data_IF_142369428401
#
_entry.id   IF_142369428401
#
_cell.length_a   1.000
_cell.length_b   1.000
_cell.length_c   1.000
_cell.angle_alpha   90.00
_cell.angle_beta   90.00
_cell.angle_gamma   90.00
#
_symmetry.space_group_name_H-M   'P 1'
#
loop_
_entity.id
_entity.type
_entity.pdbx_description
1 polymer ?
#
# COMPACT_ATOMS: atom_id res chain seq x y z
N UNK A 1 36.04 -11.02 8.92
CA UNK A 1 35.36 -11.75 9.22
C UNK A 1 33.99 -11.92 8.55
N UNK A 2 33.60 -13.08 8.07
CA UNK A 2 33.56 -13.90 6.61
C UNK A 2 31.86 -13.65 6.52
N UNK A 3 31.27 -12.59 5.56
CA UNK A 3 29.55 -12.53 5.44
C UNK A 3 28.65 -13.91 5.18
N UNK A 4 29.63 -15.04 4.88
CA UNK A 4 29.03 -16.06 4.85
C UNK A 4 28.08 -16.47 6.09
N UNK A 5 28.54 -16.38 7.23
CA UNK A 5 28.51 -17.07 8.51
C UNK A 5 26.93 -15.86 9.04
N UNK A 6 26.99 -15.15 8.38
CA UNK A 6 25.61 -14.42 8.84
C UNK A 6 24.09 -14.26 8.40
N UNK A 7 23.88 -14.95 6.97
CA UNK A 7 23.06 -15.82 6.57
C UNK A 7 22.40 -17.15 6.28
N UNK A 8 23.45 -17.97 7.11
CA UNK A 8 23.45 -19.16 7.88
C UNK A 8 22.53 -19.27 8.90
N UNK A 9 23.01 -18.08 10.09
CA UNK A 9 22.38 -17.73 11.06
C UNK A 9 20.68 -17.43 11.37
N UNK A 10 20.35 -16.59 9.56
CA UNK A 10 19.02 -16.20 9.57
C UNK A 10 18.22 -17.35 9.06
N UNK A 11 18.67 -18.52 8.47
CA UNK A 11 18.01 -19.73 7.97
C UNK A 11 17.48 -20.56 8.80
N UNK A 12 18.76 -20.33 10.10
CA UNK A 12 18.32 -21.54 11.20
C UNK A 12 17.49 -21.25 12.17
N UNK A 13 17.62 -19.57 12.52
CA UNK A 13 16.24 -19.37 13.47
C UNK A 13 14.97 -19.56 12.72
N UNK A 14 14.77 -19.94 11.67
CA UNK A 14 12.85 -20.03 10.92
C UNK A 14 12.44 -21.51 11.46
N UNK A 15 13.38 -22.54 11.92
CA UNK A 15 13.01 -23.86 11.76
C UNK A 15 12.65 -24.45 13.16
N UNK A 16 12.57 -23.75 14.30
CA UNK A 16 12.96 -23.94 16.01
C UNK A 16 12.15 -22.77 16.59
N UNK A 17 10.67 -22.73 16.53
CA UNK A 17 9.91 -22.84 17.72
C UNK A 17 8.37 -22.90 17.31
N UNK A 18 7.97 -24.29 17.58
CA UNK A 18 6.14 -24.26 17.93
C UNK A 18 6.35 -24.15 19.56
N UNK A 19 5.55 -23.57 20.59
CA UNK A 19 5.01 -23.12 21.77
C UNK A 19 3.96 -24.04 22.02
N UNK A 20 3.71 -25.10 23.07
CA UNK A 20 2.54 -25.72 23.17
C UNK A 20 0.98 -24.84 23.62
N UNK A 21 -0.23 -25.27 23.40
CA UNK A 21 -1.01 -24.72 24.02
C UNK A 21 -1.16 -24.73 25.56
N UNK A 22 -1.83 -23.48 25.98
CA UNK A 22 -2.49 -23.24 27.71
C UNK A 22 -3.62 -23.45 27.25
N UNK A 23 -4.44 -23.68 28.37
CA UNK A 23 -5.56 -23.78 29.32
C UNK A 23 -5.91 -22.98 30.15
N UNK A 24 -6.96 -21.59 30.67
CA UNK A 24 -7.59 -21.62 31.47
C UNK A 24 -8.79 -20.35 31.59
N UNK A 25 -9.99 -21.13 31.80
CA UNK A 25 -11.11 -19.98 32.17
C UNK A 25 -11.07 -18.99 32.73
N UNK A 26 -12.02 -17.96 32.38
CA UNK A 26 -12.64 -17.08 33.27
C UNK A 26 -14.05 -16.84 34.03
N UNK A 27 -14.34 -16.66 34.88
CA UNK A 27 -15.27 -16.48 35.37
C UNK A 27 -15.97 -15.23 35.50
N UNK A 28 -17.20 -14.53 35.64
CA UNK A 28 -17.92 -13.40 35.50
C UNK A 28 -17.81 -12.57 36.98
N UNK A 29 -17.68 -11.32 36.89
CA UNK A 29 -18.46 -11.09 38.20
C UNK A 29 -18.93 -9.02 37.13
N UNK A 30 -19.88 -8.85 37.36
CA UNK A 30 -20.81 -7.85 36.88
C UNK A 30 -20.02 -6.46 38.32
N UNK A 31 -20.35 -5.48 38.09
CA UNK A 31 -20.65 -4.61 38.78
C UNK A 31 -20.87 -2.95 38.21
N UNK A 32 -22.38 -2.56 38.41
CA UNK A 32 -23.16 -1.09 37.46
C UNK A 32 -22.87 -0.06 38.22
N UNK A 33 -23.02 0.75 37.31
CA UNK A 33 -23.82 2.37 37.64
C UNK A 33 -23.60 2.73 38.75
N UNK A 34 -23.27 3.99 39.21
CA UNK A 34 -24.04 5.15 38.63
C UNK A 34 -22.76 6.69 39.50
N UNK A 35 -23.69 7.75 39.28
CA UNK A 35 -23.35 9.17 39.93
C UNK A 35 -22.25 10.14 39.69
N UNK A 36 -22.50 10.80 38.69
CA UNK A 36 -22.53 12.64 38.56
C UNK A 36 -21.32 12.98 39.60
N UNK A 37 -20.58 13.96 39.39
CA UNK A 37 -20.33 15.17 40.32
C UNK A 37 -19.55 16.40 39.45
N UNK A 38 -20.09 17.25 39.30
CA UNK A 38 -19.43 18.69 38.77
C UNK A 38 -18.54 18.75 40.03
N UNK A 39 -17.45 18.94 39.40
CA UNK A 39 -16.13 19.98 39.84
C UNK A 39 -15.96 21.19 39.73
N UNK A 40 -15.85 22.47 40.93
CA UNK A 40 -15.96 23.35 41.00
C UNK A 40 -14.34 24.03 40.07
N UNK A 41 -14.44 25.32 39.03
CA UNK A 41 -13.18 25.60 38.94
C UNK A 41 -12.26 27.14 39.82
N UNK A 42 -11.19 26.60 40.42
CA UNK A 42 -10.31 27.49 40.95
C UNK A 42 -10.00 28.06 40.29
N UNK A 43 -9.50 29.57 40.16
CA UNK A 43 -9.01 30.43 39.71
C UNK A 43 -7.52 30.65 40.54
N UNK A 44 -6.42 30.08 39.27
CA UNK A 44 -5.42 30.11 39.88
C UNK A 44 -4.70 31.33 39.07
N UNK A 45 -3.78 32.45 40.01
CA UNK A 45 -3.55 33.51 39.74
C UNK A 45 -2.01 32.93 39.44
N UNK A 46 -1.30 33.18 38.47
CA UNK A 46 0.14 32.87 38.23
C UNK A 46 1.16 34.08 38.25
N UNK A 47 1.79 34.45 38.70
CA UNK A 47 2.42 35.82 39.15
C UNK A 47 4.29 34.78 37.84
N UNK A 48 3.79 35.81 37.10
CA UNK A 48 5.46 35.66 36.37
C UNK A 48 6.75 35.95 37.22
N UNK A 49 7.36 35.24 37.47
CA UNK A 49 8.85 35.60 38.36
C UNK A 49 9.39 35.35 37.04
N UNK A 50 9.92 36.09 35.91
CA UNK A 50 11.05 35.18 34.90
C UNK A 50 12.24 35.34 35.03
N UNK A 51 12.95 34.40 35.32
CA UNK A 51 14.56 34.35 35.83
C UNK A 51 14.98 33.79 34.32
N UNK A 52 16.30 34.46 33.62
CA UNK A 52 16.64 34.95 32.35
C UNK A 52 17.45 33.04 32.23
N UNK A 53 16.70 32.05 31.71
CA UNK A 53 17.81 30.73 31.55
C UNK A 53 17.63 30.89 30.02
N UNK A 54 19.05 31.16 29.44
CA UNK A 54 18.89 30.79 28.04
C UNK A 54 17.76 29.86 27.27
N UNK A 55 17.23 29.92 26.66
CA UNK A 55 16.75 29.21 26.26
C UNK A 55 17.86 28.33 24.90
N UNK A 56 17.41 27.10 24.76
CA UNK A 56 17.57 26.05 24.09
C UNK A 56 17.24 26.52 22.66
N UNK A 57 18.39 26.47 22.10
CA UNK A 57 18.22 26.94 20.37
C UNK A 57 17.12 26.09 19.93
N UNK A 58 16.01 26.69 19.21
CA UNK A 58 14.78 26.13 18.28
C UNK A 58 15.40 25.33 17.38
N UNK A 59 15.19 24.06 17.55
CA UNK A 59 15.50 22.90 16.48
C UNK A 59 14.35 22.43 15.41
N UNK A 60 13.41 23.41 15.17
CA UNK A 60 12.61 23.08 14.44
C UNK A 60 13.06 23.07 12.83
N UNK A 61 12.35 22.63 12.20
CA UNK A 61 13.07 22.84 10.25
C UNK A 61 14.21 21.12 10.19
N UNK A 62 13.70 20.20 11.26
CA UNK A 62 14.29 18.47 10.54
C UNK A 62 13.77 18.39 9.79
N UNK A 63 14.42 17.91 8.51
CA UNK A 63 13.65 17.00 7.37
C UNK A 63 12.95 16.02 7.89
N UNK A 64 11.35 16.08 7.37
CA UNK A 64 10.60 15.36 7.90
C UNK A 64 11.34 13.72 7.44
N UNK A 65 10.65 12.84 7.90
CA UNK A 65 10.96 11.12 8.02
C UNK A 65 10.44 11.14 6.25
N UNK A 66 8.80 11.68 6.51
CA UNK A 66 8.13 11.20 5.11
C UNK A 66 8.73 12.35 4.01
N UNK A 67 10.26 12.42 3.74
CA UNK A 67 11.27 13.14 2.56
C UNK A 67 11.43 12.05 1.58
N UNK A 68 11.02 12.34 0.38
CA UNK A 68 11.17 11.59 -0.68
C UNK A 68 12.72 11.33 -0.95
N UNK A 69 13.37 10.33 -1.13
CA UNK A 69 14.99 10.03 -1.50
C UNK A 69 15.03 11.10 -3.30
N UNK A 70 16.09 11.69 -3.01
CA UNK A 70 16.18 12.50 -3.78
C UNK A 70 16.29 11.67 -5.55
N UNK A 71 16.95 10.61 -5.50
CA UNK A 71 16.59 10.15 -6.60
C UNK A 71 15.19 9.61 -7.18
N UNK A 72 14.04 9.10 -6.49
CA UNK A 72 12.27 9.49 -6.72
C UNK A 72 11.92 11.06 -7.32
N UNK A 73 12.60 11.38 -6.45
CA UNK A 73 12.33 13.23 -6.87
C UNK A 73 13.09 13.70 -8.32
N UNK A 74 13.89 13.01 -8.79
CA UNK A 74 14.53 13.56 -10.46
C UNK A 74 13.89 12.18 -10.91
N UNK A 75 13.56 11.14 -10.68
CA UNK A 75 12.55 10.26 -11.56
C UNK A 75 11.41 11.22 -12.32
N UNK A 76 10.62 11.75 -10.77
CA UNK A 76 9.71 12.40 -11.21
C UNK A 76 9.85 14.09 -12.09
N UNK A 77 10.66 14.80 -11.85
CA UNK A 77 11.10 15.96 -12.31
C UNK A 77 11.65 15.23 -14.16
N UNK A 78 12.46 14.42 -14.23
CA UNK A 78 12.64 13.66 -15.48
C UNK A 78 11.25 13.35 -16.29
N UNK A 79 10.88 12.73 -15.74
CA UNK A 79 8.92 12.31 -16.14
C UNK A 79 8.24 13.44 -17.10
N UNK A 80 8.37 14.37 -15.59
CA UNK A 80 7.65 15.41 -15.89
C UNK A 80 8.40 16.72 -17.14
N UNK A 81 9.57 16.40 -17.84
CA UNK A 81 10.61 17.23 -18.24
C UNK A 81 10.39 16.75 -19.60
N UNK A 82 10.29 15.07 -19.84
CA UNK A 82 10.10 14.52 -21.36
C UNK A 82 9.07 14.74 -21.65
N UNK A 83 8.01 15.54 -21.51
CA UNK A 83 6.84 16.11 -22.32
C UNK A 83 6.65 17.55 -22.71
N UNK A 84 7.11 17.96 -24.68
CA UNK A 84 7.04 18.75 -24.68
C UNK A 84 6.13 20.00 -24.43
N UNK A 85 6.98 21.08 -23.89
CA UNK A 85 6.95 22.28 -23.31
C UNK A 85 6.27 23.42 -24.26
N UNK A 86 5.19 24.09 -24.30
CA UNK A 86 4.66 24.77 -25.24
C UNK A 86 4.70 26.85 -25.24
N UNK A 87 5.35 27.67 -25.30
CA UNK A 87 4.90 29.22 -25.37
C UNK A 87 3.50 29.58 -25.37
N UNK A 88 2.79 30.35 -24.73
CA UNK A 88 1.42 30.86 -25.02
C UNK A 88 1.82 31.71 -25.72
N UNK A 89 1.08 31.94 -26.79
CA UNK A 89 1.07 32.89 -28.11
C UNK A 89 0.09 33.82 -27.68
N UNK A 90 -0.52 33.57 -27.17
CA UNK A 90 -1.08 34.85 -26.30
C UNK A 90 -0.44 35.46 -24.98
N UNK A 91 0.39 36.40 -25.57
CA UNK A 91 1.18 37.36 -24.51
C UNK A 91 2.74 37.27 -25.04
N UNK A 92 2.83 38.41 -25.64
CA UNK A 92 4.22 38.40 -26.14
C UNK A 92 5.14 39.47 -25.67
N UNK A 93 6.04 39.37 -25.03
CA UNK A 93 7.00 39.71 -24.14
C UNK A 93 7.51 40.70 -22.58
N UNK A 94 7.01 39.31 -21.45
CA UNK A 94 7.24 39.65 -20.47
C UNK A 94 7.09 38.58 -19.61
N UNK A 95 7.19 37.02 -20.20
CA UNK A 95 7.39 35.71 -19.05
C UNK A 95 7.72 34.84 -19.82
N UNK A 96 8.74 33.99 -19.10
CA UNK A 96 9.69 32.61 -19.58
C UNK A 96 9.19 31.65 -19.36
N UNK A 97 8.04 31.64 -18.68
CA UNK A 97 6.74 30.66 -18.56
C UNK A 97 6.49 29.51 -19.87
N UNK A 98 6.72 28.13 -19.84
CA UNK A 98 6.62 27.32 -20.68
C UNK A 98 4.99 26.32 -20.05
N UNK A 99 4.21 25.75 -20.75
CA UNK A 99 3.11 25.45 -20.36
C UNK A 99 3.00 23.76 -20.94
N UNK A 100 2.63 22.86 -19.97
CA UNK A 100 2.12 21.78 -20.52
C UNK A 100 0.99 21.64 -21.39
N UNK A 101 0.96 20.81 -22.28
CA UNK A 101 -0.23 20.61 -23.44
C UNK A 101 -1.44 20.19 -21.98
N UNK A 102 -2.82 21.05 -22.50
CA UNK A 102 -4.22 20.53 -22.43
C UNK A 102 -5.03 19.63 -21.58
N UNK A 103 -4.76 18.46 -22.95
CA UNK A 103 -4.99 17.09 -22.90
C UNK A 103 -3.85 16.34 -21.57
N UNK A 104 -2.98 16.87 -21.12
CA UNK A 104 -1.58 15.88 -20.14
C UNK A 104 -1.92 16.86 -18.96
N UNK A 105 -3.22 16.24 -18.14
CA UNK A 105 -3.50 16.20 -16.36
C UNK A 105 -2.46 15.52 -15.70
N UNK A 106 -2.93 15.92 -15.08
CA UNK A 106 -1.91 15.37 -13.31
C UNK A 106 -2.10 13.82 -13.25
N UNK A 107 -3.50 13.27 -13.49
CA UNK A 107 -3.91 11.92 -13.43
C UNK A 107 -3.22 11.20 -14.89
N UNK A 108 -3.30 11.49 -16.25
CA UNK A 108 -2.86 11.25 -17.45
C UNK A 108 -1.33 11.20 -17.05
N UNK A 109 -0.56 12.06 -16.89
CA UNK A 109 1.09 12.06 -16.43
C UNK A 109 1.05 11.09 -15.06
N UNK A 110 0.47 10.75 -14.06
CA UNK A 110 0.89 9.50 -13.43
C UNK A 110 0.45 8.47 -14.05
N UNK A 111 -0.83 8.18 -14.48
CA UNK A 111 -0.94 7.00 -15.68
C UNK A 111 0.23 6.76 -16.82
N UNK A 112 0.76 7.56 -17.13
CA UNK A 112 1.85 7.45 -18.02
C UNK A 112 3.64 7.38 -17.20
N UNK A 113 3.17 7.73 -15.41
CA UNK A 113 4.51 7.58 -15.17
C UNK A 113 4.72 6.23 -14.63
N UNK A 114 3.62 5.48 -14.28
CA UNK A 114 3.11 3.92 -13.41
C UNK A 114 3.52 3.38 -15.05
N UNK A 115 2.91 3.67 -16.17
CA UNK A 115 3.29 3.17 -17.46
C UNK A 115 4.72 2.73 -17.51
N UNK A 116 5.60 3.52 -17.61
CA UNK A 116 6.99 3.51 -17.61
C UNK A 116 7.56 3.48 -16.54
N UNK A 117 7.23 3.42 -15.06
CA UNK A 117 7.89 3.10 -14.16
C UNK A 117 7.22 2.13 -12.96
N UNK A 118 6.98 0.95 -12.84
CA UNK A 118 6.70 0.87 -11.62
C UNK A 118 6.13 -1.08 -11.63
N UNK A 119 7.12 -1.55 -11.72
CA UNK A 119 6.99 -3.20 -11.39
C UNK A 119 8.52 -3.75 -10.50
N UNK A 120 8.22 -3.94 -9.54
CA UNK A 120 9.14 -4.56 -8.79
C UNK A 120 9.86 -5.65 -9.42
N UNK A 121 9.56 -6.88 -10.34
CA UNK A 121 10.20 -7.33 -10.51
C UNK A 121 10.76 -6.54 -11.87
N UNK A 122 10.41 -6.15 -12.90
CA UNK A 122 11.07 -5.09 -13.75
C UNK A 122 11.85 -4.47 -13.47
N UNK A 123 12.26 -3.80 -12.20
CA UNK A 123 13.48 -2.91 -11.34
C UNK A 123 14.78 -4.22 -11.27
N UNK A 124 14.14 -4.97 -10.09
CA UNK A 124 15.19 -6.03 -9.85
C UNK A 124 15.77 -6.93 -11.01
N UNK A 125 14.99 -6.52 -12.12
CA UNK A 125 15.61 -7.90 -13.15
C UNK A 125 17.05 -6.37 -14.03
N UNK A 126 15.95 -5.30 -14.18
CA UNK A 126 17.06 -3.53 -14.48
C UNK A 126 18.41 -3.79 -13.42
N UNK A 127 18.15 -4.03 -12.26
CA UNK A 127 19.19 -3.73 -11.79
C UNK A 127 20.44 -4.73 -11.94
N UNK A 128 19.75 -5.73 -11.92
CA UNK A 128 20.64 -7.12 -12.41
C UNK A 128 21.00 -6.97 -13.46
N UNK A 129 20.12 -6.65 -14.92
CA UNK A 129 21.07 -5.97 -15.91
C UNK A 129 22.09 -5.40 -15.69
N UNK A 130 21.91 -4.11 -14.89
CA UNK A 130 23.34 -2.89 -14.91
C UNK A 130 24.27 -3.39 -14.31
N UNK A 131 24.27 -4.61 -13.02
CA UNK A 131 25.40 -5.05 -11.95
C UNK A 131 25.85 -6.26 -12.63
N UNK A 132 25.36 -6.62 -13.98
CA UNK A 132 26.31 -7.84 -14.89
C UNK A 132 26.57 -7.53 -15.99
N UNK A 133 28.26 -7.69 -15.36
CA UNK A 133 29.17 -8.17 -16.76
C UNK A 133 29.01 -8.69 -18.43
N UNK A 134 28.96 -9.86 -18.06
CA UNK A 134 28.69 -10.87 -18.68
C UNK A 134 27.26 -10.91 -19.84
N UNK A 135 27.94 -10.69 -20.86
CA UNK A 135 26.77 -10.40 -22.32
C UNK A 135 25.33 -11.42 -22.25
N UNK A 136 25.92 -12.88 -22.32
CA UNK A 136 25.22 -13.59 -22.05
C UNK A 136 24.32 -13.99 -21.06
N UNK A 137 24.09 -13.45 -19.86
CA UNK A 137 23.54 -13.58 -18.84
C UNK A 137 22.51 -12.14 -18.91
N UNK A 138 23.43 -10.97 -19.26
CA UNK A 138 22.54 -9.87 -19.32
C UNK A 138 21.73 -10.25 -20.47
N UNK A 139 21.20 -10.94 -21.37
CA UNK A 139 20.50 -11.35 -22.42
C UNK A 139 19.79 -11.97 -21.94
N UNK A 140 19.88 -13.11 -21.54
CA UNK A 140 19.20 -14.17 -20.58
C UNK A 140 18.21 -13.16 -19.74
N UNK A 141 18.46 -12.41 -18.46
CA UNK A 141 17.64 -11.05 -18.02
C UNK A 141 16.82 -10.54 -18.72
N UNK A 142 17.33 -9.36 -19.54
CA UNK A 142 16.00 -9.41 -20.80
C UNK A 142 15.26 -9.99 -20.95
N UNK A 143 15.60 -10.85 -22.15
CA UNK A 143 14.33 -12.07 -22.44
C UNK A 143 13.45 -12.43 -21.21
N UNK A 144 14.05 -12.17 -19.82
CA UNK A 144 12.78 -13.22 -18.61
C UNK A 144 12.13 -11.56 -18.28
N UNK A 145 13.07 -10.53 -18.51
CA UNK A 145 12.24 -8.68 -18.36
C UNK A 145 10.77 -9.02 -19.54
N UNK A 146 11.14 -9.34 -20.57
CA UNK A 146 10.40 -8.92 -21.85
C UNK A 146 9.19 -10.45 -21.41
N UNK A 147 9.28 -11.28 -21.26
CA UNK A 147 8.32 -12.39 -20.93
C UNK A 147 7.53 -12.13 -19.99
N UNK A 148 8.47 -11.58 -18.89
CA UNK A 148 7.31 -10.88 -17.60
C UNK A 148 6.52 -9.88 -18.31
N UNK A 149 6.76 -8.84 -18.57
CA UNK A 149 5.75 -7.49 -19.26
C UNK A 149 4.97 -8.37 -20.19
N UNK A 150 5.20 -9.28 -21.14
CA UNK A 150 4.06 -10.02 -22.07
C UNK A 150 3.09 -10.06 -21.47
N UNK A 151 3.60 -11.33 -20.45
CA UNK A 151 2.34 -12.47 -20.37
C UNK A 151 1.78 -11.64 -18.69
N UNK A 152 2.14 -10.20 -18.11
CA UNK A 152 1.05 -9.59 -17.72
C UNK A 152 0.40 -8.71 -18.41
N UNK A 153 0.90 -8.21 -19.92
CA UNK A 153 -0.23 -7.54 -20.82
C UNK A 153 -1.67 -9.04 -21.08
N UNK A 154 -0.67 -10.30 -21.68
CA UNK A 154 -2.03 -10.71 -21.67
C UNK A 154 -3.04 -11.29 -21.06
N UNK A 155 -2.44 -11.45 -19.73
CA UNK A 155 -3.45 -11.73 -18.31
C UNK A 155 -4.41 -10.62 -18.30
N UNK A 156 -3.73 -9.52 -18.69
CA UNK A 156 -4.73 -8.08 -18.47
C UNK A 156 -5.92 -8.28 -19.46
N UNK A 157 -5.33 -8.85 -20.88
CA UNK A 157 -6.54 -8.68 -22.14
C UNK A 157 -7.39 -9.73 -21.40
N UNK A 158 -6.82 -10.89 -21.10
CA UNK A 158 -7.75 -11.97 -20.53
C UNK A 158 -9.01 -11.17 -19.51
N UNK A 159 -8.39 -10.54 -18.21
CA UNK A 159 -9.53 -10.00 -17.89
C UNK A 159 -10.07 -9.19 -18.47
N UNK A 160 -10.13 -8.14 -19.47
CA UNK A 160 -10.62 -7.27 -20.00
C UNK A 160 -11.60 -7.98 -20.68
N UNK A 161 -11.20 -8.66 -22.02
CA UNK A 161 -12.09 -10.55 -22.48
C UNK A 161 -13.52 -11.10 -22.07
N UNK A 162 -13.07 -11.16 -20.33
CA UNK A 162 -13.62 -11.83 -19.48
C UNK A 162 -14.71 -10.58 -18.94
N UNK A 163 -14.52 -9.42 -18.56
CA UNK A 163 -15.42 -7.88 -18.30
C UNK A 163 -16.19 -7.85 -19.35
N UNK A 164 -15.65 -8.26 -20.47
CA UNK A 164 -16.89 -8.16 -21.75
C UNK A 164 -17.77 -9.22 -22.06
N UNK A 165 -17.38 -10.62 -21.50
CA UNK A 165 -18.35 -11.30 -21.35
C UNK A 165 -19.58 -11.71 -20.49
N UNK A 166 -19.37 -10.92 -19.68
CA UNK A 166 -20.05 -11.00 -18.26
C UNK A 166 -21.35 -9.87 -18.31
N UNK A 167 -21.47 -9.17 -19.67
CA UNK A 167 -22.10 -8.27 -19.57
C UNK A 167 -23.22 -8.93 -20.45
N UNK A 168 -23.03 -10.16 -21.02
CA UNK A 168 -23.91 -10.94 -21.94
C UNK A 168 -24.30 -12.45 -21.30
N UNK A 169 -23.73 -12.59 -20.44
CA UNK A 169 -23.50 -13.81 -19.46
C UNK A 169 -23.99 -13.88 -18.06
N UNK A 170 -25.31 -14.12 -17.96
CA UNK A 170 -25.53 -14.14 -16.40
C UNK A 170 -24.98 -15.42 -15.46
N UNK A 171 -23.85 -16.38 -15.92
CA UNK A 171 -23.85 -17.66 -15.46
C UNK A 171 -22.07 -17.55 -15.39
N UNK A 172 -21.54 -16.39 -15.71
CA UNK A 172 -20.05 -16.15 -15.80
C UNK A 172 -20.28 -14.51 -14.55
N UNK A 173 -19.08 -15.27 -13.89
CA UNK A 173 -18.53 -14.21 -12.64
C UNK A 173 -17.03 -13.79 -12.72
N UNK A 174 -16.71 -12.99 -12.83
CA UNK A 174 -14.95 -12.48 -13.17
C UNK A 174 -14.64 -11.87 -11.80
N UNK A 175 -13.92 -12.45 -10.98
CA UNK A 175 -13.17 -11.57 -9.76
C UNK A 175 -11.60 -11.77 -9.74
N UNK A 176 -11.09 -11.06 -9.35
CA UNK A 176 -9.63 -10.63 -8.82
C UNK A 176 -10.00 -10.33 -7.18
N UNK A 177 -9.06 -10.74 -6.65
CA UNK A 177 -8.93 -9.81 -5.26
C UNK A 177 -7.14 -10.03 -5.04
N UNK A 178 -6.49 -9.44 -3.94
CA UNK A 178 -5.61 -9.06 -2.89
C UNK A 178 -5.64 -8.96 -1.86
N UNK A 179 -4.73 -9.42 -1.10
CA UNK A 179 -4.31 -8.82 0.30
C UNK A 179 -3.51 -7.51 0.00
N UNK A 180 -3.89 -6.34 0.80
CA UNK A 180 -2.97 -5.43 0.46
C UNK A 180 -2.27 -5.27 1.73
N UNK A 181 -1.42 -3.87 1.64
CA UNK A 181 -0.25 -3.75 2.33
C UNK A 181 -1.19 -3.38 3.86
N UNK A 182 -0.72 -3.90 4.64
CA UNK A 182 -1.10 -3.64 5.67
C UNK A 182 -1.13 -2.56 6.45
N UNK A 183 -2.27 -2.16 7.32
CA UNK A 183 -2.38 -0.65 7.83
C UNK A 183 -2.25 -0.41 9.20
N UNK A 184 -1.19 -0.20 9.76
CA UNK A 184 -0.55 -0.10 11.19
C UNK A 184 -1.84 1.19 11.40
N UNK A 185 -2.64 0.93 12.61
CA UNK A 185 -3.52 1.56 13.70
C UNK A 185 -2.84 1.56 15.29
N UNK A 186 -3.30 3.05 16.13
CA UNK A 186 -3.26 4.14 15.52
C UNK A 186 -2.54 4.80 14.86
N UNK A 187 -3.08 5.50 13.84
CA UNK A 187 -1.97 6.55 13.46
C UNK A 187 -1.55 7.93 14.45
N UNK A 188 -0.88 7.83 15.08
CA UNK A 188 -0.65 8.95 16.24
C UNK A 188 0.87 9.31 15.87
N UNK A 189 0.60 10.54 16.32
CA UNK A 189 2.53 12.12 15.82
C UNK A 189 3.02 12.02 17.02
N UNK A 190 2.65 10.87 17.79
CA UNK A 190 3.92 10.97 18.91
C UNK A 190 5.06 10.19 19.13
N UNK A 191 5.86 10.73 19.62
CA UNK A 191 7.71 9.90 20.11
C UNK A 191 7.34 8.98 20.47
N UNK A 192 6.75 9.13 21.48
CA UNK A 192 6.21 7.44 22.17
C UNK A 192 5.87 6.24 21.30
N UNK A 193 4.92 6.44 20.86
CA UNK A 193 3.73 5.37 19.66
C UNK A 193 5.21 4.65 19.00
N UNK A 194 6.76 5.47 18.17
CA UNK A 194 7.81 4.47 17.57
C UNK A 194 8.01 3.39 18.58
N UNK A 195 7.87 3.68 19.77
CA UNK A 195 8.32 2.71 20.56
C UNK A 195 7.67 0.91 21.13
N UNK A 196 6.42 1.12 21.16
CA UNK A 196 4.72 0.59 20.88
C UNK A 196 4.65 -0.45 19.84
N UNK A 197 4.55 -1.35 19.88
CA UNK A 197 3.75 -2.42 18.48
C UNK A 197 2.61 -1.59 17.68
N UNK A 198 2.46 -1.61 16.72
CA UNK A 198 1.54 -0.92 16.41
C UNK A 198 -0.06 -1.78 15.59
N UNK A 199 -1.16 -2.06 16.03
CA UNK A 199 -2.31 -3.18 15.64
C UNK A 199 -1.70 -3.31 13.74
N UNK A 200 -1.72 -4.07 13.90
CA UNK A 200 -1.76 -4.18 11.97
C UNK A 200 -3.59 -4.85 11.78
N UNK A 201 -3.70 -3.48 10.75
CA UNK A 201 -4.77 -3.85 9.96
C UNK A 201 -4.90 -4.63 8.99
N UNK A 202 -5.72 -5.91 8.94
CA UNK A 202 -5.37 -6.64 7.62
C UNK A 202 -6.57 -6.09 6.79
N UNK A 203 -6.11 -5.99 4.91
CA UNK A 203 -7.45 -5.70 3.97
C UNK A 203 -7.18 -6.50 2.80
N UNK A 204 -8.48 -7.03 3.24
CA UNK A 204 -8.20 -7.95 1.75
C UNK A 204 -9.78 -7.49 0.87
N UNK A 205 -8.96 -7.51 -0.62
CA UNK A 205 -10.22 -6.83 -1.34
C UNK A 205 -10.46 -7.69 -2.53
N UNK A 206 -12.08 -7.86 -2.43
CA UNK A 206 -12.34 -8.54 -3.73
C UNK A 206 -12.87 -7.28 -4.66
N UNK A 207 -12.70 -7.61 -6.11
CA UNK A 207 -13.35 -6.69 -6.62
C UNK A 207 -14.26 -7.75 -8.11
N UNK A 208 -14.88 -7.99 -8.16
CA UNK A 208 -15.75 -8.51 -8.52
C UNK A 208 -16.28 -8.38 -9.44
N UNK A 209 -16.92 -8.73 -10.76
CA UNK A 209 -17.76 -8.23 -12.21
C UNK A 209 -19.29 -9.60 -12.71
N UNK A 210 -19.98 -8.90 -12.25
CA UNK A 210 -21.20 -9.83 -12.42
C UNK A 210 -22.25 -9.42 -13.60
N UNK A 211 -23.39 -9.52 -14.11
CA UNK A 211 -24.24 -8.65 -14.78
C UNK A 211 -24.83 -7.60 -14.43
N UNK A 212 -25.44 -7.64 -13.22
CA UNK A 212 -25.81 -6.77 -12.77
C UNK A 212 -24.81 -5.21 -12.53
N UNK A 213 -23.27 -5.46 -12.86
CA UNK A 213 -22.60 -4.68 -12.49
C UNK A 213 -20.96 -4.79 -11.50
N UNK A 214 -20.35 -3.84 -11.15
CA UNK A 214 -19.42 -4.23 -10.33
C UNK A 214 -19.38 -4.31 -9.02
N UNK A 215 -19.23 -5.34 -7.95
CA UNK A 215 -19.07 -5.27 -6.79
C UNK A 215 -17.64 -5.50 -6.28
N UNK A 216 -17.71 -4.52 -4.94
CA UNK A 216 -16.34 -4.72 -4.42
C UNK A 216 -16.57 -4.51 -2.90
N UNK A 217 -15.79 -5.87 -1.87
CA UNK A 217 -15.70 -5.88 -1.13
C UNK A 217 -14.79 -5.49 -0.32
N UNK A 218 -14.15 -5.23 0.88
CA UNK A 218 -12.95 -4.84 1.63
C UNK A 218 -12.92 -5.22 2.93
N UNK A 219 -12.73 -6.34 3.41
CA UNK A 219 -12.67 -7.39 4.18
C UNK A 219 -11.96 -6.90 5.19
N UNK A 220 -11.87 -6.11 6.18
CA UNK A 220 -10.64 -5.96 7.17
C UNK A 220 -11.07 -6.75 8.35
N UNK A 221 -10.10 -6.69 8.89
CA UNK A 221 -9.61 -7.11 10.84
C UNK A 221 -8.32 -7.30 11.07
N UNK A 222 -8.66 -7.02 12.00
CA UNK A 222 -7.07 -6.52 13.21
C UNK A 222 -6.20 -7.79 13.28
N UNK A 223 -5.01 -7.74 13.55
CA UNK A 223 -3.93 -9.12 13.39
C UNK A 223 -4.16 -9.67 14.47
N UNK A 224 -5.00 -8.96 15.45
CA UNK A 224 -5.31 -9.96 16.98
C UNK A 224 -6.46 -11.03 16.97
N UNK A 225 -7.57 -10.32 15.25
CA UNK A 225 -8.40 -11.71 15.08
C UNK A 225 -8.21 -12.61 14.49
N UNK A 226 -7.06 -12.82 13.35
CA UNK A 226 -6.88 -13.66 12.13
C UNK A 226 -5.12 -13.09 11.66
N UNK A 227 -5.08 -13.75 11.18
CA UNK A 227 -3.59 -13.51 10.34
C UNK A 227 -4.15 -13.88 8.98
N UNK A 228 -2.79 -14.21 8.45
CA UNK A 228 -3.17 -13.66 6.56
C UNK A 228 -3.39 -15.37 6.00
N UNK A 229 -3.70 -16.52 7.09
CA UNK A 229 -4.26 -17.62 7.04
C UNK A 229 -4.87 -18.12 5.41
N UNK A 230 -5.04 -19.06 5.21
CA UNK A 230 -6.20 -19.46 3.89
C UNK A 230 -7.74 -19.69 4.75
N UNK A 231 -7.84 -19.84 6.09
CA UNK A 231 -8.88 -19.47 6.81
C UNK A 231 -9.55 -18.22 6.79
N UNK A 232 -8.51 -17.08 6.96
CA UNK A 232 -9.37 -16.11 7.08
C UNK A 232 -9.75 -15.52 5.15
N UNK A 233 -9.01 -16.11 4.72
CA UNK A 233 -9.14 -15.75 3.23
C UNK A 233 -10.42 -15.98 2.71
N UNK A 234 -10.40 -17.94 3.22
CA UNK A 234 -11.81 -18.74 2.97
C UNK A 234 -13.21 -18.12 3.41
N UNK A 235 -12.89 -17.67 4.67
CA UNK A 235 -14.45 -16.98 5.40
C UNK A 235 -14.65 -15.92 4.64
N UNK A 236 -13.42 -14.91 4.07
CA UNK A 236 -13.88 -13.51 3.26
C UNK A 236 -14.47 -14.14 2.00
N UNK A 237 -13.79 -15.03 1.23
CA UNK A 237 -14.59 -15.13 -0.20
C UNK A 237 -15.86 -15.83 0.37
N UNK A 238 -15.97 -16.96 1.18
CA UNK A 238 -17.28 -17.46 1.55
C UNK A 238 -18.58 -16.18 1.67
N UNK A 239 -18.52 -15.61 2.22
CA UNK A 239 -18.97 -14.51 3.06
C UNK A 239 -19.42 -13.19 1.50
N UNK A 240 -18.77 -13.45 0.93
CA UNK A 240 -18.75 -12.45 -0.50
C UNK A 240 -19.56 -13.81 -1.26
N UNK A 241 -19.40 -14.67 -1.44
CA UNK A 241 -19.98 -16.15 -2.26
C UNK A 241 -21.51 -16.03 -2.13
N UNK A 242 -22.11 -16.10 -0.48
CA UNK A 242 -22.91 -16.40 0.07
C UNK A 242 -23.72 -14.64 -0.09
N UNK A 243 -23.23 -13.41 -0.02
CA UNK A 243 -23.68 -12.26 0.48
C UNK A 243 -24.19 -11.79 -0.97
N UNK A 244 -22.85 -11.49 -1.78
CA UNK A 244 -23.14 -10.75 -2.98
C UNK A 244 -23.24 -11.33 -4.35
N UNK A 245 -23.17 -12.71 -4.66
CA UNK A 245 -23.30 -13.37 -5.77
C UNK A 245 -24.37 -14.08 -6.49
N UNK A 246 -25.32 -13.74 -7.06
CA UNK A 246 -26.46 -14.20 -7.39
C UNK A 246 -26.44 -15.52 -7.56
N UNK A 247 -27.60 -16.76 -7.36
CA UNK A 247 -27.51 -18.13 -7.66
C UNK A 247 -27.46 -17.86 -9.26
N UNK A 248 -27.86 -17.39 -10.20
CA UNK A 248 -27.34 -17.36 -11.46
C UNK A 248 -25.79 -17.86 -12.21
N UNK A 249 -24.91 -17.49 -11.05
CA UNK A 249 -23.68 -17.66 -11.45
C UNK A 249 -23.01 -18.97 -11.30
N UNK A 250 -22.60 -20.04 -12.49
CA UNK A 250 -22.68 -20.93 -12.31
C UNK A 250 -20.92 -21.34 -12.40
N UNK A 251 -20.02 -20.29 -12.96
CA UNK A 251 -18.62 -20.04 -13.56
C UNK A 251 -17.68 -19.04 -13.07
N UNK A 252 -17.13 -19.12 -12.31
CA UNK A 252 -15.85 -18.25 -11.96
C UNK A 252 -14.96 -18.43 -12.94
N UNK A 253 -14.68 -16.97 -13.29
CA UNK A 253 -12.93 -16.91 -13.93
C UNK A 253 -12.32 -15.64 -12.87
N UNK A 254 -11.12 -16.44 -12.05
CA UNK A 254 -9.91 -15.19 -11.89
C UNK A 254 -9.01 -15.20 -12.31
#
# INVERSE_FOLDING_TARGET
MDNRNRAERIVNMALQSSPPPSSSTSTNEDFSNDHSCYHPQQNIEISTELEDSEAERDKRGHVPANKLPDEKLNWIKDHINSFPKFVSHYRERRSTRKYLRQDLSMNKMYELFKAKYTCKTCDMLEIAIKAEEDIETCLAIRVQKDQHIKLAGEVRNILNDCKGKVKTDESLLVATFDLERTLPLPYLNTGEVYYLRELQMLNFGIHAYIKEGEKVLMNMWPEHCGARGSQEIMSSLHSFLEDSVPDTVKSLCF
#
